data_IF_242391974377
#
_entry.id   IF_242391974377
#
_cell.length_a   1.000
_cell.length_b   1.000
_cell.length_c   1.000
_cell.angle_alpha   90.00
_cell.angle_beta   90.00
_cell.angle_gamma   90.00
#
_symmetry.space_group_name_H-M   'P 1'
#
loop_
_entity.id
_entity.type
_entity.pdbx_description
1 polymer ?
#
# COMPACT_ATOMS: atom_id res chain seq x y z
N UNK A 1 10.25 -5.36 -17.36
CA UNK A 1 9.04 -6.21 -17.55
C UNK A 1 9.32 -6.72 -18.89
N UNK A 2 9.06 -7.98 -19.50
CA UNK A 2 8.97 -8.77 -20.91
C UNK A 2 8.10 -8.00 -21.87
N UNK A 3 7.89 -8.08 -23.04
CA UNK A 3 7.36 -7.25 -24.35
C UNK A 3 6.01 -8.06 -24.16
N UNK A 4 5.54 -9.30 -23.58
CA UNK A 4 4.60 -10.20 -23.09
C UNK A 4 3.57 -8.91 -22.18
N UNK A 5 3.96 -8.99 -21.37
CA UNK A 5 3.61 -8.13 -20.37
C UNK A 5 3.19 -6.73 -20.47
N UNK A 6 4.10 -6.20 -21.45
CA UNK A 6 3.72 -4.36 -21.80
C UNK A 6 2.59 -4.14 -22.85
N UNK A 7 2.24 -5.36 -23.90
CA UNK A 7 1.31 -5.89 -24.71
C UNK A 7 0.11 -5.93 -23.81
N UNK A 8 0.24 -6.45 -23.22
CA UNK A 8 -1.56 -7.04 -21.94
C UNK A 8 -1.64 -5.55 -21.12
N UNK A 9 -0.44 -5.05 -20.73
CA UNK A 9 -0.54 -3.34 -20.15
C UNK A 9 -1.37 -2.68 -21.28
N UNK A 10 -1.13 -2.62 -22.20
CA UNK A 10 -1.08 -1.67 -23.70
C UNK A 10 -3.16 -1.93 -24.18
N UNK A 11 -3.38 -3.39 -23.72
CA UNK A 11 -4.42 -3.61 -24.09
C UNK A 11 -5.49 -3.58 -23.12
N UNK A 12 -4.97 -3.08 -22.06
CA UNK A 12 -5.93 -2.42 -20.73
C UNK A 12 -6.86 -1.84 -21.27
N UNK A 13 -8.00 -1.52 -21.07
CA UNK A 13 -8.81 -0.33 -21.48
C UNK A 13 -9.09 0.00 -19.82
N UNK A 14 -8.24 0.67 -19.40
CA UNK A 14 -8.65 1.32 -17.64
C UNK A 14 -7.87 2.96 -17.84
N UNK A 15 -7.82 3.23 -16.75
CA UNK A 15 -7.58 4.54 -16.23
C UNK A 15 -5.91 4.63 -15.40
N UNK A 16 -6.70 3.73 -14.59
CA UNK A 16 -5.12 3.30 -13.69
C UNK A 16 -5.44 1.72 -13.48
N UNK A 17 -4.16 1.21 -12.57
CA UNK A 17 -3.65 0.09 -12.24
C UNK A 17 -2.77 0.26 -10.35
N UNK A 18 -4.06 -0.41 -9.98
CA UNK A 18 -3.40 -0.44 -8.49
C UNK A 18 -3.16 -1.65 -7.85
N UNK A 19 -1.18 -1.57 -7.93
CA UNK A 19 -0.72 -2.66 -7.54
C UNK A 19 -0.56 -3.54 -5.98
N UNK A 20 -0.77 -4.13 -5.17
CA UNK A 20 -0.72 -4.81 -4.16
C UNK A 20 0.81 -4.64 -3.86
N UNK A 21 1.35 -3.64 -2.60
CA UNK A 21 2.85 -4.08 -2.27
C UNK A 21 2.85 -5.63 -1.84
N UNK A 22 2.51 -6.37 -1.74
CA UNK A 22 2.69 -7.74 -1.25
C UNK A 22 3.41 -8.21 0.18
N UNK A 23 3.82 -6.73 1.06
CA UNK A 23 4.54 -6.83 2.30
C UNK A 23 3.45 -7.65 3.62
N UNK A 24 2.13 -7.52 3.58
CA UNK A 24 1.41 -7.88 4.73
C UNK A 24 0.97 -9.47 4.25
N UNK A 25 0.72 -9.88 3.15
CA UNK A 25 0.97 -11.05 2.80
C UNK A 25 1.92 -12.30 2.35
N UNK A 26 3.63 -11.48 2.74
CA UNK A 26 5.03 -12.10 2.75
C UNK A 26 5.29 -12.48 1.49
N UNK A 27 5.19 -12.13 0.41
CA UNK A 27 5.23 -12.25 -0.82
C UNK A 27 6.75 -11.39 -1.07
N UNK A 28 6.44 -10.23 -0.73
CA UNK A 28 7.47 -9.35 -0.71
C UNK A 28 7.80 -8.51 0.38
N UNK A 29 9.67 -8.00 0.48
CA UNK A 29 9.53 -7.02 1.16
C UNK A 29 10.26 -5.92 1.11
N UNK A 30 10.25 -4.74 2.37
CA UNK A 30 10.35 -3.50 2.35
C UNK A 30 11.56 -3.02 1.34
N UNK A 31 12.62 -4.25 1.37
CA UNK A 31 14.25 -3.77 0.80
C UNK A 31 13.74 -4.22 -1.03
N UNK A 32 12.99 -5.17 -0.70
CA UNK A 32 12.63 -5.17 -2.57
C UNK A 32 11.62 -4.32 -3.08
N UNK A 33 10.76 -4.04 -2.55
CA UNK A 33 8.92 -3.46 -3.08
C UNK A 33 9.65 -1.82 -3.77
N UNK A 34 11.10 -1.23 -3.11
CA UNK A 34 11.13 -0.01 -4.61
C UNK A 34 11.68 -0.47 -6.12
N UNK A 35 12.40 -1.47 -5.96
CA UNK A 35 12.60 -1.97 -7.21
C UNK A 35 11.28 -2.70 -7.96
N UNK A 36 10.13 -3.21 -7.60
CA UNK A 36 9.30 -3.62 -8.17
C UNK A 36 8.38 -2.55 -8.45
N UNK A 37 8.42 -1.43 -8.04
CA UNK A 37 7.17 -0.57 -8.78
C UNK A 37 8.20 0.86 -9.45
N UNK A 38 10.13 0.63 -9.08
CA UNK A 38 10.59 1.37 -9.86
C UNK A 38 10.57 0.54 -11.76
N UNK A 39 10.26 -0.99 -12.06
CA UNK A 39 10.07 -1.50 -12.97
C UNK A 39 8.58 -1.10 -13.46
N UNK A 40 7.48 -1.10 -12.87
CA UNK A 40 6.66 -1.08 -13.19
C UNK A 40 6.18 0.37 -13.69
N UNK A 41 6.86 1.25 -12.66
CA UNK A 41 6.84 2.94 -13.74
C UNK A 41 7.35 2.82 -15.35
N UNK A 42 8.29 1.93 -15.42
CA UNK A 42 9.13 1.82 -16.39
C UNK A 42 8.47 1.42 -17.20
N UNK A 43 7.72 0.53 -17.24
CA UNK A 43 6.48 -0.48 -18.13
C UNK A 43 5.74 0.66 -18.36
N UNK A 44 4.74 1.18 -17.34
CA UNK A 44 3.94 1.71 -17.61
C UNK A 44 4.22 3.29 -18.68
N UNK A 45 5.15 3.80 -18.13
CA UNK A 45 5.82 4.94 -19.02
C UNK A 45 6.62 4.52 -20.34
N UNK A 46 6.82 3.41 -20.62
CA UNK A 46 6.70 2.59 -22.25
C UNK A 46 5.41 2.68 -22.85
N UNK A 47 4.82 1.87 -22.14
CA UNK A 47 2.66 1.66 -22.86
C UNK A 47 2.45 2.81 -22.91
N UNK A 48 2.63 4.33 -22.11
CA UNK A 48 2.02 5.29 -22.06
C UNK A 48 0.29 6.12 -21.74
N UNK A 49 0.08 4.06 -21.05
CA UNK A 49 -1.57 4.69 -20.80
C UNK A 49 -1.78 3.42 -19.48
N UNK A 50 -2.75 4.23 -18.75
CA UNK A 50 -2.77 3.68 -17.32
C UNK A 50 -2.04 4.56 -16.18
N UNK A 51 -2.25 4.77 -15.17
CA UNK A 51 -1.87 5.70 -14.13
C UNK A 51 -1.10 4.50 -13.23
N UNK A 52 0.04 4.58 -12.56
CA UNK A 52 0.66 3.81 -11.67
C UNK A 52 0.17 3.56 -10.31
N UNK A 53 -0.68 3.11 -9.51
CA UNK A 53 -1.18 3.34 -8.01
C UNK A 53 -0.68 2.27 -7.29
N UNK A 54 -0.44 2.36 -6.07
CA UNK A 54 -0.21 1.21 -5.41
C UNK A 54 -1.31 1.05 -4.26
N UNK A 55 -1.86 -0.48 -4.21
CA UNK A 55 -2.39 -0.39 -3.12
C UNK A 55 -1.69 -1.97 -2.14
N UNK A 56 -1.18 -0.26 -0.63
CA UNK A 56 -0.69 -1.02 0.28
C UNK A 56 -1.10 -1.74 1.37
N UNK A 57 -0.56 -2.57 1.77
CA UNK A 57 -0.86 -3.69 2.62
C UNK A 57 -0.60 -2.72 4.03
N UNK A 58 -1.60 -2.52 4.64
CA UNK A 58 -1.25 -2.20 6.24
C UNK A 58 -1.27 -2.81 7.15
N UNK A 59 -1.22 -4.06 6.87
CA UNK A 59 -1.58 -5.32 7.97
C UNK A 59 -0.32 -6.43 7.89
N UNK A 60 -0.58 -7.16 8.85
CA UNK A 60 0.47 -8.37 9.13
C UNK A 60 -0.71 -9.19 9.61
N UNK A 61 -0.27 -10.81 9.44
CA UNK A 61 -0.72 -11.99 9.82
C UNK A 61 -0.32 -12.29 11.05
N UNK A 62 -1.02 -12.87 12.16
CA UNK A 62 -0.80 -12.96 13.72
C UNK A 62 0.52 -14.63 13.34
N UNK A 63 -0.06 -15.07 12.33
CA UNK A 63 0.55 -16.44 12.01
C UNK A 63 0.29 -17.12 10.88
N UNK A 64 -0.05 -18.20 10.46
CA UNK A 64 0.16 -18.71 9.01
C UNK A 64 -0.58 -17.66 7.81
N UNK A 65 -0.70 -17.45 7.40
CA UNK A 65 -0.84 -16.37 6.10
C UNK A 65 -2.21 -16.82 5.56
N UNK A 66 -2.91 -16.17 5.45
CA UNK A 66 -4.46 -17.07 5.19
C UNK A 66 -5.10 -17.66 6.14
N UNK A 67 -4.48 -17.76 6.63
CA UNK A 67 -5.31 -19.19 7.82
C UNK A 67 -5.57 -18.66 9.64
N UNK A 68 -5.08 -17.21 9.51
CA UNK A 68 -5.18 -16.45 11.08
C UNK A 68 -5.47 -15.36 10.68
N UNK A 69 -6.38 -14.39 11.67
CA UNK A 69 -6.38 -12.68 11.89
C UNK A 69 -5.24 -12.14 10.65
N UNK A 70 -5.59 -11.32 10.49
CA UNK A 70 -4.97 -9.72 10.16
C UNK A 70 -4.84 -8.82 11.12
N UNK A 71 -3.86 -8.11 11.76
CA UNK A 71 -3.74 -6.79 12.48
C UNK A 71 -3.12 -5.65 11.87
N UNK A 72 -2.99 -4.64 12.03
CA UNK A 72 -2.88 -3.51 11.97
C UNK A 72 -0.69 -4.02 11.85
N UNK A 73 0.16 -3.77 10.54
CA UNK A 73 1.40 -3.50 11.27
C UNK A 73 1.62 -2.10 11.66
N UNK A 74 2.67 -2.25 12.52
CA UNK A 74 3.42 -1.11 13.06
C UNK A 74 3.63 0.29 12.21
N UNK A 75 3.78 1.26 12.69
CA UNK A 75 3.79 2.66 11.53
C UNK A 75 5.12 2.52 11.35
N UNK A 76 6.76 1.85 11.59
CA UNK A 76 7.43 2.24 11.31
C UNK A 76 7.72 1.55 9.98
N UNK A 77 6.60 0.15 9.47
CA UNK A 77 6.99 -0.45 8.57
C UNK A 77 6.13 0.42 7.61
N UNK A 78 4.87 1.02 7.89
CA UNK A 78 4.28 1.91 7.55
C UNK A 78 4.84 2.64 6.23
N UNK A 79 5.41 3.74 7.03
CA UNK A 79 6.34 4.33 6.88
C UNK A 79 7.35 4.37 5.72
N UNK A 80 8.07 3.15 5.94
CA UNK A 80 9.38 2.43 5.38
C UNK A 80 8.90 2.11 3.63
N UNK A 81 7.52 1.23 3.69
CA UNK A 81 5.96 1.38 2.63
C UNK A 81 6.33 2.46 1.84
N UNK A 82 5.37 3.59 2.31
CA UNK A 82 5.52 4.55 1.71
C UNK A 82 6.89 5.86 1.15
N UNK A 83 7.90 5.41 2.24
CA UNK A 83 9.28 5.91 1.47
C UNK A 83 9.36 5.29 -0.18
N UNK A 84 9.26 4.03 -0.23
CA UNK A 84 9.68 3.05 -0.50
C UNK A 84 9.18 2.98 -1.90
N UNK A 85 7.65 3.41 -2.05
CA UNK A 85 6.91 3.17 -3.33
C UNK A 85 6.49 4.33 -3.63
N UNK A 86 6.33 5.40 -3.18
CA UNK A 86 5.64 7.02 -3.39
C UNK A 86 6.34 7.77 -4.76
N UNK A 87 7.77 7.45 -4.62
CA UNK A 87 8.76 7.90 -5.62
C UNK A 87 8.40 7.44 -7.16
N UNK A 88 7.51 6.26 -7.43
CA UNK A 88 7.45 5.63 -8.59
C UNK A 88 5.54 6.02 -9.03
N UNK A 89 4.94 6.42 -7.80
CA UNK A 89 3.39 6.17 -8.19
C UNK A 89 2.64 7.15 -8.07
N UNK A 90 1.75 7.88 -8.87
CA UNK A 90 0.35 8.62 -8.56
C UNK A 90 -0.10 8.64 -7.51
N UNK A 91 -0.76 7.50 -6.71
CA UNK A 91 -1.56 7.64 -5.60
C UNK A 91 -1.37 5.92 -5.47
N UNK A 92 -1.18 6.59 -3.96
CA UNK A 92 -1.22 5.11 -2.53
C UNK A 92 -2.63 5.13 -1.87
N UNK A 93 -2.78 3.84 -2.25
CA UNK A 93 -4.51 3.81 -1.18
C UNK A 93 -3.99 2.51 -0.32
N UNK A 94 -5.14 2.11 0.72
CA UNK A 94 -4.57 1.30 1.41
C UNK A 94 -5.73 -0.40 1.68
N UNK A 95 -5.41 -1.52 1.46
CA UNK A 95 -6.14 -2.86 2.03
C UNK A 95 -5.89 -2.75 3.31
N UNK A 96 -6.82 -2.34 4.30
CA UNK A 96 -7.90 -1.34 4.02
C UNK A 96 -7.96 -0.77 5.28
N UNK A 97 -9.03 0.17 5.32
CA UNK A 97 -9.37 0.70 6.40
C UNK A 97 -10.01 0.83 7.79
N UNK A 98 -11.17 -0.09 7.24
CA UNK A 98 -11.93 -0.83 8.45
C UNK A 98 -11.45 -1.59 9.11
N UNK A 99 -11.10 -1.52 10.22
CA UNK A 99 -10.64 -3.06 10.82
C UNK A 99 -9.28 -2.69 11.24
N UNK A 100 -8.43 -1.91 10.23
CA UNK A 100 -7.25 -1.94 10.79
C UNK A 100 -6.65 0.11 10.91
N UNK A 101 -7.44 0.67 10.19
CA UNK A 101 -7.26 2.00 11.04
C UNK A 101 -8.64 2.45 11.53
N UNK A 102 -8.81 3.41 12.84
CA UNK A 102 -10.23 3.87 13.43
C UNK A 102 -9.86 5.28 14.10
N UNK A 103 -10.83 5.86 13.38
CA UNK A 103 -10.68 7.44 13.95
C UNK A 103 -10.97 7.22 15.73
N UNK A 104 -10.37 7.67 16.48
CA UNK A 104 -10.71 7.83 18.46
C UNK A 104 -11.85 8.38 18.11
N UNK A 105 -13.00 7.78 18.66
CA UNK A 105 -14.62 8.33 18.92
C UNK A 105 -15.34 8.25 17.82
N UNK A 106 -14.64 7.04 16.72
CA UNK A 106 -16.07 6.97 15.58
C UNK A 106 -16.93 5.85 16.13
N UNK A 107 -18.15 5.66 15.52
CA UNK A 107 -19.39 5.34 15.74
C UNK A 107 -19.20 3.80 14.96
N UNK A 108 -18.24 3.44 14.58
CA UNK A 108 -18.03 2.69 13.68
C UNK A 108 -17.28 1.17 14.42
N UNK A 109 -18.20 0.17 15.24
CA UNK A 109 -17.97 -1.25 15.63
C UNK A 109 -16.84 -2.02 15.65
N UNK A 110 -16.19 -1.61 14.51
CA UNK A 110 -14.91 -2.62 14.01
C UNK A 110 -13.52 -1.79 14.68
N UNK A 111 -13.83 -0.65 15.72
CA UNK A 111 -12.49 -0.08 16.27
C UNK A 111 -11.80 -1.05 17.05
N UNK A 112 -10.50 -1.71 17.23
CA UNK A 112 -9.49 -2.43 17.97
C UNK A 112 -8.65 -1.18 18.60
N UNK A 113 -8.26 -1.24 19.81
CA UNK A 113 -7.06 -0.73 20.52
C UNK A 113 -5.83 -0.40 19.00
N UNK A 114 -5.28 -1.46 18.40
CA UNK A 114 -4.22 -1.21 17.51
C UNK A 114 -4.81 -0.50 16.17
N UNK A 115 -5.84 -0.71 15.59
CA UNK A 115 -6.57 0.04 14.48
C UNK A 115 -6.82 1.44 14.74
N UNK A 116 -7.07 1.84 15.85
CA UNK A 116 -6.88 3.47 17.04
C UNK A 116 -5.88 4.09 16.77
N UNK A 117 -4.49 2.68 17.38
CA UNK A 117 -3.39 3.43 17.31
C UNK A 117 -2.85 3.57 16.42
N UNK A 118 -2.77 2.75 14.96
CA UNK A 118 -2.19 3.43 13.82
C UNK A 118 -2.58 4.32 13.26
N UNK A 119 -4.23 4.45 13.22
CA UNK A 119 -4.53 5.62 12.90
C UNK A 119 -4.18 7.00 13.47
N UNK A 120 -4.02 7.36 14.70
CA UNK A 120 -3.38 8.46 15.52
C UNK A 120 -1.86 8.32 15.71
N UNK A 121 -1.06 7.40 15.29
CA UNK A 121 0.16 7.52 14.79
C UNK A 121 0.22 7.99 13.69
N UNK A 122 -0.27 7.72 12.30
CA UNK A 122 -0.21 8.05 10.95
C UNK A 122 -0.68 9.70 10.58
N UNK A 123 -1.81 10.03 11.57
CA UNK A 123 -2.08 11.40 11.33
C UNK A 123 -1.59 12.21 12.30
N UNK A 124 -0.43 11.39 13.40
CA UNK A 124 0.21 12.38 13.84
C UNK A 124 1.43 12.94 12.89
N UNK A 125 1.91 11.59 12.11
CA UNK A 125 3.22 11.89 10.99
C UNK A 125 2.41 12.83 9.93
N UNK A 126 1.49 12.41 9.61
CA UNK A 126 0.70 13.10 8.59
C UNK A 126 0.68 15.06 8.41
N UNK A 127 0.50 15.29 9.82
CA UNK A 127 0.43 16.65 10.59
C UNK A 127 1.11 17.23 10.46
N UNK A 128 2.47 16.47 11.04
CA UNK A 128 3.92 16.88 10.75
C UNK A 128 4.76 17.09 9.73
N UNK A 129 3.87 16.19 8.61
CA UNK A 129 4.21 16.29 6.93
C UNK A 129 3.92 17.92 6.28
N UNK A 130 3.11 18.13 6.87
CA UNK A 130 2.38 19.20 5.76
C UNK A 130 2.51 20.63 6.47
N UNK A 131 3.34 20.51 7.84
CA UNK A 131 3.83 21.96 8.54
C UNK A 131 5.06 21.83 7.55
N UNK A 132 5.92 21.43 7.14
CA UNK A 132 7.30 21.46 6.14
C UNK A 132 6.84 21.90 5.32
#
# INVERSE_FOLDING_TARGET
>A
MDDKFLDQLDRLEVDFVAYLDEIGVRKANIEWTPFYFERLKQAHDKVGKAELWADMEVFQFEGPIYKTPLHPAPIERILKQLEGISPFVERVLIYQYPGLMSKPGTIARHATPEATRLYSEYNAYREAYLKR
#
